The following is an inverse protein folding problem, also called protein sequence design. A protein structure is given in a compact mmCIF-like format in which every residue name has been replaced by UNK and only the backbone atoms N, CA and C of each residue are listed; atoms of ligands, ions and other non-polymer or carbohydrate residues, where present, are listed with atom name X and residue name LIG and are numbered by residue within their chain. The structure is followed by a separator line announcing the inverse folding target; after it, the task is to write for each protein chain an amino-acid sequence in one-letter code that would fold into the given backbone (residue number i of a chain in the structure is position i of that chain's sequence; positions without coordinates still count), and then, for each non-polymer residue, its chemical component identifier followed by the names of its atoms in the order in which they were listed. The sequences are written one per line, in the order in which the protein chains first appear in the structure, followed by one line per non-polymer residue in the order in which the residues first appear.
data_IF_491377475558
#
_entry.id   IF_491377475558
#
_cell.length_a   1.000
_cell.length_b   1.000
_cell.length_c   1.000
_cell.angle_alpha   90.00
_cell.angle_beta   90.00
_cell.angle_gamma   90.00
#
_symmetry.space_group_name_H-M   'P 1'
#
loop_
_entity.id
_entity.type
_entity.pdbx_description
1 polymer ?
#
# COMPACT_ATOMS: atom_id res chain seq x y z
N UNK A 1 12.18 8.79 33.90
CA UNK A 1 12.09 9.97 34.80
C UNK A 1 10.89 10.61 34.39
N UNK A 2 9.91 10.99 34.61
CA UNK A 2 8.85 10.45 36.10
C UNK A 2 7.56 9.34 36.05
N UNK A 3 7.13 8.98 37.26
CA UNK A 3 5.98 8.85 37.21
C UNK A 3 5.15 7.67 37.11
N UNK A 4 4.42 6.02 37.42
CA UNK A 4 4.09 6.02 38.56
C UNK A 4 4.46 4.81 38.68
N UNK A 5 4.85 4.10 40.30
CA UNK A 5 4.76 2.80 40.83
C UNK A 5 3.25 2.21 41.21
N UNK A 6 2.72 1.75 40.52
CA UNK A 6 1.13 0.95 40.85
C UNK A 6 1.60 -0.23 41.27
N UNK A 7 1.42 -0.54 42.47
CA UNK A 7 1.80 -1.49 43.82
C UNK A 7 0.83 -2.53 43.70
N UNK A 8 0.54 -3.36 43.44
CA UNK A 8 -0.65 -4.09 43.26
C UNK A 8 0.06 -5.83 44.48
N UNK A 9 -0.37 -6.02 45.63
CA UNK A 9 -0.41 -7.29 46.27
C UNK A 9 -1.23 -8.33 45.91
N UNK A 10 -0.58 -9.86 45.35
CA UNK A 10 -1.14 -10.46 45.52
C UNK A 10 0.32 -12.05 45.79
N UNK A 11 0.30 -12.55 46.82
CA UNK A 11 0.51 -13.55 47.23
C UNK A 11 1.76 -13.64 47.68
N UNK A 12 2.66 -12.46 49.16
CA UNK A 12 3.41 -12.78 49.55
C UNK A 12 4.67 -13.01 49.09
N UNK A 13 5.07 -12.74 47.57
CA UNK A 13 6.05 -12.76 47.13
C UNK A 13 6.83 -11.62 46.88
N UNK A 14 7.82 -10.94 47.03
CA UNK A 14 8.63 -10.06 46.25
C UNK A 14 8.87 -10.60 45.36
N UNK A 15 8.42 -9.98 43.91
CA UNK A 15 9.48 -10.07 42.76
C UNK A 15 9.47 -8.83 42.33
N UNK A 16 11.07 -8.74 41.74
CA UNK A 16 11.16 -7.52 41.33
C UNK A 16 10.66 -7.37 39.65
N UNK A 17 10.11 -6.83 39.32
CA UNK A 17 9.60 -6.26 37.91
C UNK A 17 11.18 -5.71 37.39
N UNK A 18 12.57 -6.98 36.34
CA UNK A 18 12.77 -6.32 35.44
C UNK A 18 12.03 -6.03 33.72
N UNK A 19 12.53 -5.00 33.42
CA UNK A 19 11.91 -4.77 32.14
C UNK A 19 12.80 -5.42 31.08
N UNK A 20 12.81 -6.22 30.66
CA UNK A 20 13.59 -6.68 29.41
C UNK A 20 13.23 -5.93 27.85
N UNK A 21 14.14 -5.73 27.79
CA UNK A 21 14.30 -5.05 26.11
C UNK A 21 14.43 -6.31 24.95
N UNK A 22 12.97 -6.25 24.16
CA UNK A 22 12.92 -7.06 23.19
C UNK A 22 13.71 -6.38 22.09
N UNK A 23 13.89 -7.22 20.78
CA UNK A 23 14.55 -6.86 19.54
C UNK A 23 13.22 -6.78 18.43
N UNK A 24 13.58 -6.27 17.27
CA UNK A 24 12.41 -6.26 16.01
C UNK A 24 11.91 -7.57 15.04
N UNK A 25 12.30 -8.93 15.90
CA UNK A 25 12.09 -10.20 15.74
C UNK A 25 10.91 -10.66 16.94
N UNK A 26 10.58 -10.38 18.08
CA UNK A 26 10.19 -10.98 18.97
C UNK A 26 10.53 -12.14 19.43
N UNK A 27 12.06 -12.76 19.39
CA UNK A 27 12.29 -13.92 19.58
C UNK A 27 13.64 -13.70 21.03
N UNK A 28 12.89 -14.55 22.36
CA UNK A 28 13.43 -14.41 23.30
C UNK A 28 14.00 -15.26 24.10
N UNK A 29 15.22 -15.53 24.68
CA UNK A 29 15.54 -16.49 25.62
C UNK A 29 15.52 -16.30 27.13
N UNK A 30 14.76 -16.27 27.48
CA UNK A 30 14.71 -16.29 29.25
C UNK A 30 15.11 -17.12 29.86
N UNK A 31 16.39 -17.24 30.55
CA UNK A 31 16.86 -18.04 31.89
C UNK A 31 16.18 -17.56 32.82
N UNK A 32 15.23 -18.30 33.61
CA UNK A 32 15.21 -18.07 35.38
C UNK A 32 15.03 -19.67 35.76
N UNK A 33 15.73 -19.86 36.94
CA UNK A 33 16.11 -20.68 37.70
C UNK A 33 16.36 -22.31 37.14
N UNK A 34 16.99 -22.29 36.29
CA UNK A 34 17.03 -23.36 35.18
C UNK A 34 16.48 -24.09 34.42
N UNK A 35 15.47 -23.01 34.06
CA UNK A 35 14.35 -23.72 32.34
C UNK A 35 14.69 -22.65 31.27
N UNK A 36 14.81 -22.95 30.25
CA UNK A 36 15.13 -22.49 29.08
C UNK A 36 13.49 -22.12 28.30
N UNK A 37 12.86 -20.92 28.59
CA UNK A 37 12.00 -20.40 27.04
C UNK A 37 12.25 -20.51 25.91
N UNK A 38 12.07 -20.92 25.21
CA UNK A 38 11.98 -20.25 23.75
C UNK A 38 10.63 -19.95 22.73
N UNK A 39 10.63 -18.93 22.58
CA UNK A 39 9.50 -18.49 22.09
C UNK A 39 9.38 -18.79 20.49
N UNK A 40 8.47 -19.09 19.47
CA UNK A 40 8.08 -19.44 17.90
C UNK A 40 7.15 -19.36 17.38
N UNK A 41 6.41 -18.37 16.98
CA UNK A 41 5.09 -18.12 16.23
C UNK A 41 3.87 -18.37 17.28
N UNK A 42 3.96 -17.76 18.32
CA UNK A 42 3.04 -17.59 19.61
C UNK A 42 2.80 -19.12 20.18
N UNK A 43 4.09 -19.83 19.98
CA UNK A 43 3.75 -21.31 20.86
C UNK A 43 5.61 -21.11 21.74
N UNK A 44 5.21 -21.22 23.14
CA UNK A 44 5.99 -20.97 23.92
C UNK A 44 6.81 -22.85 24.12
N UNK A 45 8.01 -23.26 23.96
CA UNK A 45 8.82 -24.24 24.37
C UNK A 45 9.42 -24.03 26.11
N UNK A 46 9.29 -24.97 26.92
CA UNK A 46 10.01 -25.48 28.43
C UNK A 46 11.10 -26.15 28.13
N UNK A 47 12.11 -26.04 28.74
CA UNK A 47 13.46 -26.92 28.72
C UNK A 47 13.99 -27.16 29.98
N UNK A 48 14.31 -28.07 30.47
CA UNK A 48 15.13 -27.59 31.95
C UNK A 48 16.89 -27.85 31.53
N UNK A 49 17.88 -27.25 32.47
CA UNK A 49 19.07 -27.48 31.72
C UNK A 49 19.52 -28.87 31.89
N UNK A 50 18.70 -29.79 32.90
CA UNK A 50 19.37 -31.27 32.74
C UNK A 50 18.91 -32.09 31.78
N UNK A 51 17.93 -31.42 30.75
CA UNK A 51 17.23 -32.28 29.64
C UNK A 51 18.60 -32.46 28.64
N UNK A 52 19.85 -31.20 28.73
CA UNK A 52 20.98 -31.57 27.63
C UNK A 52 21.80 -32.37 28.39
N UNK A 53 22.50 -33.33 27.55
CA UNK A 53 23.74 -34.01 27.89
C UNK A 53 25.16 -33.01 28.60
N UNK A 54 25.68 -32.89 29.32
CA UNK A 54 26.65 -32.58 29.97
C UNK A 54 27.89 -31.86 28.51
N UNK A 55 28.30 -31.04 28.86
CA UNK A 55 28.99 -29.64 28.11
C UNK A 55 30.48 -30.62 27.19
N UNK A 56 30.27 -31.60 27.23
CA UNK A 56 31.67 -32.48 26.68
C UNK A 56 31.45 -34.05 26.32
N UNK A 57 30.23 -34.23 26.70
CA UNK A 57 30.04 -35.89 26.42
C UNK A 57 29.76 -36.19 25.10
N UNK A 58 29.34 -35.35 24.37
CA UNK A 58 29.13 -35.00 22.43
C UNK A 58 30.34 -35.06 22.15
N UNK A 59 31.42 -34.53 22.38
CA UNK A 59 32.70 -34.62 22.10
C UNK A 59 33.70 -35.98 22.62
N UNK A 60 33.32 -36.02 23.56
CA UNK A 60 34.49 -37.14 24.00
C UNK A 60 33.68 -38.85 23.34
N UNK A 61 32.69 -38.27 22.57
CA UNK A 61 32.27 -40.07 22.25
C UNK A 61 32.00 -39.93 20.23
N UNK A 62 31.95 -38.94 19.63
CA UNK A 62 32.37 -38.85 17.88
C UNK A 62 33.28 -37.72 17.43
N UNK A 63 34.38 -38.12 17.39
CA UNK A 63 35.32 -37.39 16.39
C UNK A 63 34.50 -36.91 14.95
N UNK A 64 34.30 -36.18 14.48
CA UNK A 64 33.65 -35.41 13.33
C UNK A 64 32.21 -35.48 13.28
N UNK A 65 31.20 -34.78 12.88
CA UNK A 65 29.80 -34.88 13.35
C UNK A 65 29.67 -35.47 11.38
N UNK A 66 28.85 -36.89 11.75
CA UNK A 66 28.61 -36.92 10.93
C UNK A 66 27.20 -36.19 10.45
N UNK A 67 27.22 -36.11 8.97
CA UNK A 67 26.01 -35.09 8.09
C UNK A 67 25.29 -36.71 7.47
N UNK A 68 24.55 -36.79 8.27
CA UNK A 68 23.31 -37.66 7.61
C UNK A 68 22.76 -36.94 6.13
N UNK A 69 22.07 -37.21 5.31
CA UNK A 69 21.25 -36.76 4.07
C UNK A 69 19.91 -35.69 4.51
N UNK A 70 19.27 -36.29 5.67
CA UNK A 70 18.11 -35.76 5.95
C UNK A 70 18.67 -34.41 7.40
N UNK A 71 19.97 -34.36 7.70
CA UNK A 71 20.39 -33.26 8.08
C UNK A 71 20.60 -32.09 7.49
N UNK A 72 21.43 -32.75 6.10
CA UNK A 72 21.97 -31.88 5.87
C UNK A 72 21.08 -31.25 4.16
N UNK A 73 19.83 -31.98 3.69
CA UNK A 73 18.89 -31.05 2.96
C UNK A 73 17.78 -30.31 3.90
N UNK A 74 17.61 -30.44 5.31
CA UNK A 74 17.01 -29.29 6.49
C UNK A 74 17.71 -28.37 6.08
N UNK A 75 19.32 -28.46 6.57
CA UNK A 75 20.20 -27.46 6.23
C UNK A 75 20.03 -26.37 5.25
N UNK A 76 20.37 -27.11 3.91
CA UNK A 76 20.23 -26.52 2.83
C UNK A 76 18.87 -25.50 2.82
N UNK A 77 17.90 -26.54 2.97
CA UNK A 77 16.48 -25.77 2.62
C UNK A 77 15.78 -24.73 3.45
N UNK A 78 16.72 -24.60 4.82
CA UNK A 78 16.93 -23.22 6.06
C UNK A 78 17.49 -22.16 5.59
N UNK A 79 18.68 -22.39 4.85
CA UNK A 79 19.82 -21.55 4.62
C UNK A 79 19.69 -20.81 3.58
N UNK A 80 18.56 -21.47 2.23
CA UNK A 80 17.73 -21.18 1.14
C UNK A 80 16.46 -20.16 1.50
N UNK A 81 15.87 -20.13 2.75
CA UNK A 81 15.19 -19.45 3.28
C UNK A 81 15.60 -18.01 3.93
N UNK A 82 16.92 -17.71 4.21
CA UNK A 82 17.59 -17.17 4.80
C UNK A 82 17.72 -17.22 6.20
N UNK A 83 17.30 -18.57 6.82
CA UNK A 83 17.39 -18.56 8.76
C UNK A 83 18.85 -18.18 8.33
N UNK A 84 19.50 -17.92 10.03
CA UNK A 84 20.84 -17.74 10.39
C UNK A 84 21.32 -19.22 10.70
N UNK A 85 22.59 -19.19 11.14
CA UNK A 85 23.19 -20.55 11.29
C UNK A 85 22.59 -20.74 12.86
N UNK A 86 22.28 -19.74 13.88
CA UNK A 86 21.58 -19.82 14.92
C UNK A 86 20.38 -20.29 15.09
N UNK A 87 19.74 -20.19 14.43
CA UNK A 87 18.24 -19.98 13.91
C UNK A 87 18.42 -21.55 13.87
N UNK A 88 18.93 -22.08 12.52
CA UNK A 88 19.34 -23.35 11.98
C UNK A 88 19.40 -24.73 12.95
N UNK A 89 19.94 -23.94 13.98
CA UNK A 89 20.76 -24.62 15.21
C UNK A 89 19.55 -25.25 15.69
N UNK A 90 18.91 -23.78 16.52
CA UNK A 90 18.27 -23.90 17.86
C UNK A 90 16.75 -24.60 16.81
N UNK A 91 16.14 -24.98 15.57
CA UNK A 91 15.11 -25.21 14.98
C UNK A 91 15.33 -26.97 14.99
N UNK A 92 16.68 -27.70 14.36
CA UNK A 92 17.55 -29.06 14.51
C UNK A 92 17.10 -28.97 16.19
N UNK A 93 17.87 -28.30 17.27
CA UNK A 93 17.37 -28.86 18.11
C UNK A 93 16.12 -29.43 18.90
N UNK A 94 15.12 -28.18 18.49
CA UNK A 94 13.91 -28.62 18.30
C UNK A 94 13.40 -29.71 17.74
N UNK A 95 13.62 -30.23 16.65
CA UNK A 95 13.08 -30.99 16.18
C UNK A 95 13.23 -32.52 15.77
N UNK A 96 15.06 -33.12 16.32
CA UNK A 96 15.39 -33.89 16.58
C UNK A 96 15.40 -34.50 18.39
N UNK A 97 15.18 -33.36 18.93
CA UNK A 97 14.42 -33.26 20.54
C UNK A 97 13.04 -34.16 20.48
N UNK A 98 12.46 -33.84 19.52
CA UNK A 98 11.07 -34.30 19.43
C UNK A 98 10.80 -35.46 19.26
N UNK A 99 12.54 -36.26 18.37
CA UNK A 99 12.20 -37.56 17.96
C UNK A 99 13.57 -38.69 18.37
N UNK A 100 13.99 -38.33 19.52
CA UNK A 100 14.74 -39.01 20.55
C UNK A 100 16.05 -38.91 20.15
N UNK A 101 16.36 -38.72 18.57
CA UNK A 101 17.72 -38.90 18.38
C UNK A 101 18.57 -37.45 18.40
N UNK A 102 19.87 -37.38 18.73
CA UNK A 102 21.08 -36.80 18.62
C UNK A 102 21.41 -36.38 17.46
N UNK A 103 21.21 -36.10 16.45
CA UNK A 103 21.60 -35.83 15.39
C UNK A 103 21.55 -34.06 14.70
N UNK A 104 21.24 -33.04 15.72
CA UNK A 104 21.24 -31.65 15.41
C UNK A 104 22.79 -31.37 16.11
N UNK A 105 22.89 -30.30 14.77
CA UNK A 105 24.60 -29.57 14.67
C UNK A 105 24.20 -28.30 15.53
N UNK A 106 25.64 -28.06 16.20
CA UNK A 106 25.79 -26.76 16.71
C UNK A 106 26.08 -25.99 15.33
N UNK A 107 25.95 -24.54 15.76
CA UNK A 107 25.55 -23.12 14.84
C UNK A 107 26.95 -23.20 14.18
N UNK A 108 28.17 -23.11 14.65
CA UNK A 108 29.73 -23.41 14.22
C UNK A 108 29.70 -24.56 13.51
N UNK A 109 29.31 -25.46 13.50
CA UNK A 109 29.24 -26.97 12.87
C UNK A 109 28.21 -26.90 11.57
N UNK A 110 26.91 -26.40 11.52
CA UNK A 110 26.34 -25.44 10.85
C UNK A 110 27.21 -24.75 9.41
N UNK A 111 27.71 -23.62 10.49
CA UNK A 111 28.67 -22.85 9.84
C UNK A 111 30.11 -23.01 8.22
N UNK A 112 30.75 -24.06 9.42
CA UNK A 112 31.82 -25.12 8.90
C UNK A 112 31.40 -25.91 7.54
N UNK A 113 29.88 -26.19 7.84
CA UNK A 113 30.08 -27.19 6.74
C UNK A 113 29.03 -26.29 5.56
N UNK A 114 28.82 -25.13 5.83
CA UNK A 114 27.84 -24.01 4.42
C UNK A 114 29.66 -23.91 4.20
N UNK A 115 30.13 -23.12 4.94
CA UNK A 115 31.71 -22.74 3.96
C UNK A 115 32.23 -23.43 3.12
N UNK A 116 32.43 -24.86 4.02
CA UNK A 116 33.31 -25.78 3.07
C UNK A 116 32.62 -26.14 1.81
N UNK A 117 31.07 -26.19 1.85
CA UNK A 117 30.09 -26.68 0.55
C UNK A 117 29.62 -25.62 -0.34
N UNK A 118 30.46 -24.11 0.10
CA UNK A 118 30.03 -22.94 -0.28
C UNK A 118 28.44 -22.51 -0.67
N UNK A 119 27.88 -22.96 0.86
CA UNK A 119 26.42 -22.85 0.67
C UNK A 119 26.35 -21.86 1.69
N UNK A 120 26.20 -20.42 0.96
CA UNK A 120 25.93 -19.04 1.38
C UNK A 120 24.59 -18.34 1.92
N UNK A 121 24.26 -18.13 3.04
CA UNK A 121 23.00 -17.81 3.30
C UNK A 121 22.21 -16.74 2.47
N UNK A 122 21.53 -16.87 1.80
CA UNK A 122 20.49 -15.92 1.10
C UNK A 122 20.80 -14.43 1.69
N UNK A 123 20.59 -14.12 2.59
CA UNK A 123 20.45 -12.97 3.45
C UNK A 123 21.67 -11.68 3.12
N UNK A 124 22.96 -12.21 2.78
CA UNK A 124 23.81 -11.71 2.98
C UNK A 124 23.68 -10.67 1.77
N UNK A 125 23.57 -11.26 0.71
CA UNK A 125 22.93 -10.92 -0.64
C UNK A 125 21.82 -9.75 -0.73
N UNK A 126 20.97 -10.10 -0.20
CA UNK A 126 19.80 -9.34 0.21
C UNK A 126 20.63 -8.07 0.98
N UNK A 127 21.26 -8.18 2.01
CA UNK A 127 21.11 -6.65 2.84
C UNK A 127 22.21 -5.52 2.47
N UNK A 128 23.32 -6.30 1.36
CA UNK A 128 24.03 -5.48 0.15
C UNK A 128 23.41 -4.93 -0.44
N UNK A 129 22.15 -5.56 -1.12
CA UNK A 129 21.36 -5.16 -2.10
C UNK A 129 20.26 -3.68 -2.05
N UNK A 130 20.23 -3.90 -0.50
CA UNK A 130 19.62 -3.11 0.37
C UNK A 130 20.07 -1.97 0.12
N UNK A 131 21.38 -1.57 0.86
CA UNK A 131 22.68 -0.43 1.05
C UNK A 131 22.55 -0.42 -0.15
N UNK A 132 22.88 -0.87 -1.00
CA UNK A 132 23.49 -0.65 -2.38
C UNK A 132 22.40 0.13 -2.95
N UNK A 133 21.16 -0.10 -2.95
CA UNK A 133 19.66 0.65 -3.10
C UNK A 133 19.33 2.16 -2.87
N UNK A 134 19.62 1.98 -0.93
CA UNK A 134 19.77 3.62 -0.65
C UNK A 134 20.83 4.21 -0.91
N UNK A 135 22.15 3.91 -1.27
CA UNK A 135 23.39 4.59 -1.87
C UNK A 135 23.24 4.91 -3.01
N UNK A 136 22.42 4.51 -3.83
CA UNK A 136 22.60 4.84 -5.37
C UNK A 136 21.14 5.44 -5.51
N UNK A 137 20.19 5.40 -5.04
CA UNK A 137 18.82 6.36 -4.64
C UNK A 137 19.34 7.82 -4.27
N UNK A 138 19.78 7.80 -3.10
CA UNK A 138 21.02 8.84 -2.95
C UNK A 138 21.64 9.79 -3.76
N UNK A 139 22.17 9.04 -4.72
CA UNK A 139 22.93 10.02 -5.77
C UNK A 139 21.49 9.81 -6.77
N UNK A 140 20.76 9.49 -7.51
CA UNK A 140 19.58 9.62 -8.04
C UNK A 140 18.58 11.21 -7.55
N UNK A 141 18.58 11.45 -6.23
CA UNK A 141 18.10 12.62 -6.14
C UNK A 141 18.49 13.57 -6.87
N UNK A 142 20.15 13.91 -7.00
CA UNK A 142 20.13 15.36 -7.34
C UNK A 142 20.32 15.44 -8.46
N UNK A 143 19.92 14.38 -9.59
CA UNK A 143 20.08 14.40 -10.94
C UNK A 143 18.91 13.92 -11.78
N UNK A 144 17.83 13.63 -10.74
CA UNK A 144 16.54 13.21 -11.35
C UNK A 144 16.02 14.41 -11.71
N UNK A 145 15.98 15.59 -10.78
CA UNK A 145 15.32 16.83 -10.72
C UNK A 145 15.99 17.80 -11.95
N UNK A 146 17.44 17.43 -11.84
CA UNK A 146 18.33 18.44 -13.00
C UNK A 146 17.80 17.94 -14.53
N UNK A 147 17.66 16.39 -14.63
CA UNK A 147 17.10 15.80 -15.67
C UNK A 147 15.93 16.60 -16.05
N UNK A 148 14.91 16.38 -14.87
CA UNK A 148 13.73 16.31 -15.51
C UNK A 148 13.18 17.97 -15.24
N UNK A 149 13.92 18.89 -14.80
CA UNK A 149 13.55 20.38 -14.37
C UNK A 149 12.77 21.72 -15.62
N UNK A 150 12.88 20.90 -16.73
CA UNK A 150 12.34 21.55 -18.35
C UNK A 150 11.55 20.87 -18.57
N UNK A 151 10.36 20.06 -18.17
CA UNK A 151 9.38 18.89 -18.42
C UNK A 151 8.62 18.39 -16.97
N UNK A 152 7.33 18.63 -17.12
CA UNK A 152 6.51 18.49 -16.44
C UNK A 152 6.36 16.14 -16.33
N UNK A 153 6.80 15.50 -15.67
CA UNK A 153 6.55 13.90 -15.63
C UNK A 153 5.13 13.90 -16.33
N UNK A 154 5.44 13.07 -17.04
CA UNK A 154 4.25 12.33 -17.63
C UNK A 154 3.94 11.03 -17.54
N UNK A 155 2.74 11.28 -16.55
CA UNK A 155 1.63 10.47 -15.49
C UNK A 155 0.25 9.67 -16.91
N UNK A 156 0.48 9.95 -17.84
CA UNK A 156 -0.61 9.88 -18.66
C UNK A 156 -0.54 8.31 -18.95
N UNK A 157 0.45 7.33 -18.83
CA UNK A 157 0.21 5.49 -18.71
C UNK A 157 0.01 5.50 -17.16
N UNK A 158 -0.84 4.14 -17.26
CA UNK A 158 -0.30 2.93 -15.86
C UNK A 158 0.57 2.77 -15.96
N UNK A 159 1.04 2.86 -14.54
CA UNK A 159 2.48 2.38 -13.77
C UNK A 159 2.54 0.86 -13.37
N UNK A 160 2.95 0.52 -15.09
CA UNK A 160 3.06 -1.13 -14.71
C UNK A 160 4.54 -1.65 -14.29
N UNK A 161 4.55 -2.48 -13.25
CA UNK A 161 6.37 -2.70 -12.99
C UNK A 161 6.94 -3.43 -13.95
N UNK A 162 8.46 -2.96 -14.42
CA UNK A 162 8.80 -3.35 -15.37
C UNK A 162 9.72 -4.75 -14.82
N UNK A 163 9.77 -5.97 -15.16
CA UNK A 163 10.67 -7.43 -15.26
C UNK A 163 11.25 -7.36 -16.50
N UNK A 164 12.72 -6.89 -16.11
CA UNK A 164 13.61 -7.92 -17.36
C UNK A 164 15.13 -7.62 -16.46
N UNK A 165 16.07 -8.57 -16.99
CA UNK A 165 17.35 -8.27 -16.44
C UNK A 165 18.05 -7.35 -16.62
N UNK A 166 19.14 -6.50 -16.09
CA UNK A 166 19.75 -5.35 -16.60
C UNK A 166 19.17 -3.87 -16.32
N UNK A 167 19.52 -2.89 -16.97
CA UNK A 167 19.32 -1.47 -16.86
C UNK A 167 18.11 -0.77 -17.42
N UNK A 168 16.97 -0.36 -16.89
CA UNK A 168 15.99 0.24 -17.72
C UNK A 168 16.67 1.35 -18.55
N UNK A 169 17.50 1.00 -19.82
CA UNK A 169 17.98 1.62 -21.18
C UNK A 169 17.49 1.37 -22.34
N UNK A 170 17.91 2.07 -23.31
CA UNK A 170 17.09 1.70 -24.64
C UNK A 170 17.67 0.47 -25.22
N UNK A 171 18.46 0.21 -24.93
CA UNK A 171 19.18 -1.44 -25.33
C UNK A 171 19.17 -2.36 -24.22
N UNK A 172 17.78 -2.57 -23.32
CA UNK A 172 17.32 -3.04 -22.39
C UNK A 172 16.72 -4.79 -23.84
N UNK A 173 17.17 -6.06 -22.63
CA UNK A 173 16.62 -6.77 -23.94
C UNK A 173 15.65 -7.48 -22.60
N UNK A 174 14.30 -7.84 -22.63
CA UNK A 174 13.40 -7.64 -23.58
C UNK A 174 13.64 -5.87 -23.26
N UNK A 175 12.89 -5.08 -24.18
CA UNK A 175 12.82 -3.67 -24.13
C UNK A 175 12.00 -3.26 -22.53
N UNK A 176 12.43 -1.99 -22.15
CA UNK A 176 11.71 -1.80 -20.75
C UNK A 176 10.85 -1.08 -21.05
N UNK A 177 9.58 -1.26 -20.86
CA UNK A 177 7.83 -0.34 -20.92
C UNK A 177 8.34 0.75 -19.97
N UNK A 178 8.75 0.74 -19.00
CA UNK A 178 9.16 2.12 -18.52
C UNK A 178 9.75 2.90 -19.29
N UNK A 179 10.74 2.97 -19.65
CA UNK A 179 11.68 3.87 -20.50
C UNK A 179 10.94 3.86 -21.74
N UNK A 180 10.36 3.33 -22.90
CA UNK A 180 9.51 3.35 -24.08
C UNK A 180 8.72 4.58 -23.53
N UNK A 181 8.06 4.39 -22.75
CA UNK A 181 6.48 5.37 -21.92
C UNK A 181 7.12 6.50 -21.38
N UNK A 182 8.48 6.58 -21.35
CA UNK A 182 9.44 7.72 -20.52
C UNK A 182 8.70 8.32 -19.19
N UNK A 183 8.26 6.90 -18.19
CA UNK A 183 7.90 7.10 -16.99
C UNK A 183 8.90 6.62 -15.81
N UNK A 184 9.10 7.06 -14.94
CA UNK A 184 9.81 6.90 -13.81
C UNK A 184 9.64 5.29 -13.34
N UNK A 185 10.88 4.04 -13.28
CA UNK A 185 10.45 2.96 -12.69
C UNK A 185 10.12 3.28 -10.91
N UNK A 186 9.01 2.51 -10.60
CA UNK A 186 9.15 2.59 -8.97
C UNK A 186 9.49 1.85 -8.70
N UNK A 187 8.89 1.60 -6.67
CA UNK A 187 10.09 0.66 -6.18
C UNK A 187 9.45 -1.01 -6.65
N UNK A 188 7.95 -0.95 -7.08
CA UNK A 188 7.91 -2.33 -7.13
C UNK A 188 8.64 -2.89 -8.33
N UNK A 189 8.91 -2.27 -9.72
CA UNK A 189 10.39 -2.31 -10.91
C UNK A 189 11.13 -3.30 -10.36
N UNK A 190 11.13 -4.61 -11.19
CA UNK A 190 11.79 -5.53 -10.40
C UNK A 190 13.72 -5.14 -11.38
N UNK A 191 13.66 -4.26 -12.47
CA UNK A 191 15.03 -3.94 -12.82
C UNK A 191 15.86 -3.76 -11.58
N UNK A 192 17.14 -3.90 -12.70
CA UNK A 192 18.52 -3.41 -11.67
C UNK A 192 18.33 -2.53 -10.33
N UNK A 193 18.93 -2.59 -9.21
CA UNK A 193 18.94 -1.95 -8.64
C UNK A 193 19.54 -0.26 -8.30
N UNK A 194 20.31 -0.12 -9.52
CA UNK A 194 21.05 0.44 -9.68
C UNK A 194 20.36 1.79 -11.08
N UNK A 195 18.90 0.77 -11.07
CA UNK A 195 18.21 1.43 -12.22
C UNK A 195 18.15 3.13 -11.81
N UNK A 196 18.64 3.87 -13.52
CA UNK A 196 18.93 5.48 -13.54
C UNK A 196 17.41 5.91 -13.85
N UNK A 197 16.32 5.28 -13.82
CA UNK A 197 15.03 5.38 -14.49
C UNK A 197 14.33 5.50 -12.77
N UNK A 198 14.63 5.24 -11.81
CA UNK A 198 13.89 4.78 -10.88
C UNK A 198 14.04 5.74 -10.33
N UNK A 199 12.34 6.22 -9.65
CA UNK A 199 12.33 7.79 -9.11
C UNK A 199 12.53 7.51 -7.33
N UNK A 200 13.28 8.31 -7.19
CA UNK A 200 14.41 8.48 -5.84
C UNK A 200 13.49 8.81 -4.15
N UNK A 201 12.12 9.10 -4.58
CA UNK A 201 12.00 9.78 -3.89
C UNK A 201 11.81 11.02 -3.45
N UNK A 202 11.71 11.93 -1.82
CA UNK A 202 11.55 13.09 -1.72
C UNK A 202 12.93 12.88 -0.49
N UNK A 203 14.01 14.27 -0.39
CA UNK A 203 14.54 14.07 0.85
C UNK A 203 13.95 15.56 1.59
N UNK A 204 12.85 16.50 1.96
CA UNK A 204 12.32 17.24 2.73
C UNK A 204 12.39 17.30 3.86
N UNK A 205 12.62 17.76 4.48
CA UNK A 205 12.12 18.38 6.25
C UNK A 205 10.76 17.96 6.16
N UNK A 206 10.61 17.39 7.60
CA UNK A 206 9.09 17.00 8.22
C UNK A 206 8.11 18.33 7.56
N UNK A 207 6.87 17.94 7.07
CA UNK A 207 5.70 18.69 6.87
C UNK A 207 5.98 19.14 5.17
N UNK A 208 7.03 19.84 4.63
CA UNK A 208 7.44 20.54 3.85
C UNK A 208 6.51 20.29 2.54
N UNK A 209 6.13 18.70 2.32
CA UNK A 209 5.92 18.30 0.93
C UNK A 209 4.73 19.22 0.11
N UNK A 210 4.47 20.09 0.25
CA UNK A 210 3.18 21.13 -0.53
C UNK A 210 3.06 21.63 -1.41
N UNK A 211 4.75 22.03 -1.80
CA UNK A 211 4.91 22.93 -3.06
C UNK A 211 6.02 22.19 -4.16
N UNK A 212 5.75 22.38 -5.29
CA UNK A 212 7.21 22.19 -6.59
C UNK A 212 8.45 22.16 -5.92
N UNK A 213 8.94 22.29 -5.00
CA UNK A 213 10.36 22.14 -4.12
C UNK A 213 10.36 20.85 -4.08
N UNK A 214 9.60 20.19 -3.42
CA UNK A 214 9.40 18.90 -3.69
C UNK A 214 9.26 18.08 -4.42
N UNK A 215 10.16 16.66 -4.67
CA UNK A 215 10.35 16.55 -6.17
C UNK A 215 8.85 15.08 -5.81
N UNK A 216 8.41 14.54 -5.69
CA UNK A 216 7.03 13.81 -5.33
C UNK A 216 5.78 14.60 -5.78
N UNK A 217 6.08 15.86 -4.74
CA UNK A 217 4.54 16.75 -5.17
C UNK A 217 5.03 17.68 -6.50
N UNK A 218 6.29 17.56 -6.97
CA UNK A 218 6.66 18.04 -8.77
C UNK A 218 6.22 16.82 -9.78
N UNK A 219 6.37 16.09 -9.53
CA UNK A 219 5.89 14.55 -10.55
C UNK A 219 4.25 14.55 -10.31
N UNK A 220 3.77 15.22 -9.18
CA UNK A 220 1.95 15.01 -9.23
C UNK A 220 2.18 13.38 -8.46
N UNK A 221 3.09 12.88 -7.43
CA UNK A 221 3.35 11.96 -6.46
C UNK A 221 2.86 11.97 -4.85
N UNK A 222 2.36 11.17 -4.53
CA UNK A 222 2.90 11.40 -3.04
C UNK A 222 4.04 10.73 -2.88
N UNK A 223 4.00 11.21 -1.62
CA UNK A 223 5.12 10.65 -0.68
C UNK A 223 5.00 9.30 -0.35
N UNK A 224 5.90 8.33 -1.20
CA UNK A 224 5.84 7.09 -0.43
C UNK A 224 6.79 6.83 0.47
N UNK A 225 6.63 5.88 1.68
CA UNK A 225 6.80 5.93 2.99
C UNK A 225 8.45 5.21 2.63
N UNK A 226 8.36 4.01 1.59
CA UNK A 226 9.90 3.38 1.68
C UNK A 226 10.92 3.87 0.92
N UNK A 227 10.29 5.17 0.48
CA UNK A 227 11.66 6.29 -0.23
C UNK A 227 11.52 7.01 -0.06
N UNK A 228 10.77 7.90 0.80
CA UNK A 228 10.34 9.48 1.10
C UNK A 228 11.58 9.11 3.04
N UNK A 229 12.72 8.80 3.05
CA UNK A 229 12.43 8.68 4.50
C UNK A 229 12.71 10.02 5.30
N UNK A 230 12.80 11.21 4.95
CA UNK A 230 12.92 12.41 5.90
C UNK A 230 11.72 13.52 6.09
N UNK A 231 10.74 13.12 5.23
CA UNK A 231 9.90 13.96 5.06
C UNK A 231 8.58 13.54 5.97
N UNK A 232 8.54 13.00 7.00
CA UNK A 232 7.45 12.47 8.05
C UNK A 232 6.00 11.61 7.04
N UNK A 233 6.58 11.18 6.14
CA UNK A 233 5.50 10.23 5.58
C UNK A 233 5.81 8.87 6.59
N UNK A 234 4.98 8.31 6.88
CA UNK A 234 5.24 6.40 7.77
C UNK A 234 3.62 6.17 7.47
N UNK A 235 4.67 4.40 6.65
CA UNK A 235 3.59 3.76 6.42
C UNK A 235 2.50 3.52 7.59
N UNK A 236 2.87 3.48 9.23
CA UNK A 236 1.57 3.53 10.57
C UNK A 236 1.78 4.17 10.86
N UNK A 237 0.29 5.43 10.29
CA UNK A 237 -0.46 6.23 10.69
C UNK A 237 -1.02 5.71 12.25
N UNK A 238 -1.18 6.30 13.41
CA UNK A 238 -2.04 5.50 14.32
C UNK A 238 -3.09 4.93 13.63
N UNK A 239 -3.52 4.15 14.30
CA UNK A 239 -4.61 3.17 14.12
C UNK A 239 -6.23 4.46 14.41
N UNK A 240 -5.80 4.80 15.58
CA UNK A 240 -6.95 5.98 15.50
C UNK A 240 -6.84 7.31 15.03
N UNK A 241 -7.55 7.48 13.97
CA UNK A 241 -7.90 8.17 12.92
C UNK A 241 -8.41 9.87 13.62
N UNK A 242 -8.81 10.09 15.06
CA UNK A 242 -8.25 10.93 15.49
C UNK A 242 -7.64 11.39 15.84
N UNK A 243 -6.19 11.07 16.27
CA UNK A 243 -5.07 11.61 17.18
C UNK A 243 -4.79 12.11 15.54
N UNK A 244 -4.44 12.15 14.74
CA UNK A 244 -4.12 12.57 13.30
C UNK A 244 -5.09 14.01 13.04
N UNK A 245 -5.99 13.95 13.20
CA UNK A 245 -6.98 15.44 13.46
C UNK A 245 -6.81 16.32 14.46
N UNK A 246 -6.53 15.54 15.29
CA UNK A 246 -6.38 16.73 17.00
C UNK A 246 -5.30 16.74 17.08
N UNK A 247 -3.86 16.53 16.52
CA UNK A 247 -2.51 16.69 16.28
C UNK A 247 -1.99 16.70 15.20
N UNK A 248 -2.67 17.80 13.93
CA UNK A 248 -1.33 18.01 12.73
C UNK A 248 -0.30 18.41 13.23
N UNK A 249 0.53 17.91 13.59
CA UNK A 249 1.89 17.84 13.88
C UNK A 249 2.39 18.62 12.24
N UNK A 250 3.12 19.97 12.76
CA UNK A 250 3.74 20.32 11.51
C UNK A 250 4.64 19.30 11.00
N UNK A 251 5.50 18.45 11.52
CA UNK A 251 6.08 17.15 11.26
C UNK A 251 5.36 16.02 10.17
N UNK A 252 3.97 16.18 10.09
CA UNK A 252 3.54 15.25 9.49
C UNK A 252 3.48 15.37 7.73
N UNK A 253 3.91 14.64 7.21
CA UNK A 253 4.06 14.87 5.61
C UNK A 253 2.40 15.00 5.18
N UNK A 254 2.67 16.07 4.46
CA UNK A 254 0.86 16.47 3.95
C UNK A 254 0.73 16.01 2.50
N UNK A 255 2.04 15.43 2.41
CA UNK A 255 1.51 14.68 1.03
C UNK A 255 1.20 13.23 0.65
N UNK A 256 0.69 12.89 1.33
CA UNK A 256 -0.13 11.06 1.38
C UNK A 256 -1.41 11.03 1.98
N UNK A 257 -2.01 12.44 2.01
CA UNK A 257 -3.59 12.55 2.39
C UNK A 257 -4.24 11.28 1.46
N UNK A 258 -4.07 10.91 0.42
CA UNK A 258 -4.96 9.89 -0.14
C UNK A 258 -4.73 8.56 0.69
N UNK A 259 -3.39 7.97 0.95
CA UNK A 259 -2.56 6.98 1.59
C UNK A 259 -2.99 7.18 2.61
N UNK A 260 -3.24 7.72 3.54
CA UNK A 260 -4.05 8.00 4.87
C UNK A 260 -5.43 7.85 4.79
N UNK A 261 -5.89 8.32 4.31
CA UNK A 261 -7.13 8.57 3.57
C UNK A 261 -7.75 9.58 4.82
N UNK A 262 -7.53 10.46 4.61
CA UNK A 262 -8.05 11.74 5.57
C UNK A 262 -8.91 12.70 5.06
N UNK A 263 -9.99 12.59 4.65
CA UNK A 263 -10.83 13.87 4.03
C UNK A 263 -11.37 14.38 4.69
N UNK A 264 -11.35 15.65 4.26
CA UNK A 264 -12.55 17.02 4.88
C UNK A 264 -13.92 16.27 5.14
N UNK A 265 -14.54 16.90 6.26
CA UNK A 265 -16.01 16.56 6.61
C UNK A 265 -16.69 17.20 5.95
N UNK A 266 -17.09 16.00 4.42
CA UNK A 266 -18.28 16.82 3.73
C UNK A 266 -19.93 15.94 4.14
N UNK A 267 -20.75 16.83 3.27
CA UNK A 267 -21.93 16.83 3.37
C UNK A 267 -22.73 16.85 2.36
N UNK A 268 -23.81 15.80 1.88
CA UNK A 268 -24.73 15.77 1.16
C UNK A 268 -25.96 16.72 1.15
N UNK A 269 -26.52 17.75 0.30
CA UNK A 269 -27.51 18.49 0.14
C UNK A 269 -28.12 18.86 -0.88
N UNK A 270 -29.14 19.27 -1.45
CA UNK A 270 -29.60 20.27 -2.51
C UNK A 270 -29.14 21.38 -2.72
N UNK A 271 -28.38 20.85 -4.17
CA UNK A 271 -27.49 22.20 -4.93
C UNK A 271 -28.91 22.97 -4.95
N UNK A 272 -28.15 24.45 -5.14
CA UNK A 272 -28.95 25.37 -5.81
C UNK A 272 -28.98 25.44 -7.24
N UNK A 273 -27.80 24.76 -7.88
CA UNK A 273 -27.73 24.66 -9.34
C UNK A 273 -28.53 23.50 -9.43
N UNK A 274 -28.10 22.46 -9.46
CA UNK A 274 -28.95 21.15 -9.58
C UNK A 274 -28.73 19.98 -9.26
N UNK A 275 -29.60 19.35 -9.16
CA UNK A 275 -29.99 17.85 -8.12
C UNK A 275 -29.14 18.08 -6.64
N UNK A 276 -28.07 17.37 -6.04
CA UNK A 276 -27.63 17.15 -4.91
C UNK A 276 -26.21 17.82 -5.32
N UNK A 277 -25.97 18.74 -4.34
CA UNK A 277 -24.26 19.04 -4.31
C UNK A 277 -23.67 18.43 -3.16
N UNK A 278 -22.16 18.64 -3.07
CA UNK A 278 -21.68 18.45 -1.69
C UNK A 278 -21.30 19.42 -0.91
N UNK A 279 -21.24 19.77 0.11
CA UNK A 279 -20.89 20.50 0.93
C UNK A 279 -19.80 20.75 1.99
N UNK A 280 -19.03 21.32 1.93
CA UNK A 280 -17.40 21.47 3.76
C UNK A 280 -18.25 21.55 4.47
N UNK A 281 -18.04 20.75 5.91
CA UNK A 281 -18.26 20.49 6.93
C UNK A 281 -17.92 21.33 7.66
N UNK A 282 -16.18 21.40 7.62
CA UNK A 282 -15.40 22.20 8.28
C UNK A 282 -14.84 23.50 7.59
N UNK A 283 -14.16 24.34 7.88
CA UNK A 283 -13.14 25.21 7.08
C UNK A 283 -11.74 24.89 6.84
N UNK A 284 -11.39 25.15 5.24
CA UNK A 284 -10.60 24.44 4.85
C UNK A 284 -9.24 25.62 4.19
N UNK A 285 -7.89 25.51 3.79
CA UNK A 285 -7.56 26.44 3.92
C UNK A 285 -7.06 25.76 1.98
N UNK A 286 -6.64 27.10 1.43
CA UNK A 286 -6.15 27.10 0.30
C UNK A 286 -4.99 26.03 -0.09
N UNK A 287 -5.15 24.98 -0.88
CA UNK A 287 -4.07 24.22 -1.39
C UNK A 287 -4.25 22.71 -0.06
N UNK A 288 -5.13 22.70 0.22
CA UNK A 288 -5.37 21.72 1.17
C UNK A 288 -6.09 20.59 0.23
N UNK A 289 -5.55 19.07 0.64
CA UNK A 289 -6.78 18.33 0.39
C UNK A 289 -7.79 18.06 0.87
N UNK A 290 -8.77 17.69 0.29
CA UNK A 290 -10.03 17.55 0.82
C UNK A 290 -10.91 16.22 0.78
N UNK A 291 -10.69 15.77 -0.82
CA UNK A 291 -11.52 14.11 -0.72
C UNK A 291 -10.83 13.70 -1.75
N UNK A 292 -10.91 12.29 -1.73
CA UNK A 292 -10.61 11.34 -2.73
C UNK A 292 -11.67 11.28 -3.62
N UNK A 293 -11.69 11.35 -5.05
CA UNK A 293 -12.80 11.26 -5.86
C UNK A 293 -12.94 9.84 -6.49
N UNK A 294 -13.47 8.77 -5.64
CA UNK A 294 -13.62 7.41 -6.09
C UNK A 294 -14.85 6.66 -6.77
N UNK A 295 -14.46 5.56 -7.34
CA UNK A 295 -15.56 5.06 -8.05
C UNK A 295 -15.07 4.11 -8.87
N UNK A 296 -15.37 2.98 -9.46
CA UNK A 296 -15.02 1.63 -10.37
C UNK A 296 -13.82 2.12 -12.01
N UNK A 297 -12.91 2.05 -11.25
CA UNK A 297 -11.57 1.64 -12.65
C UNK A 297 -12.35 0.56 -13.46
N UNK A 298 -12.27 1.31 -14.76
CA UNK A 298 -12.73 0.78 -15.78
C UNK A 298 -11.74 0.81 -17.00
N UNK A 299 -11.53 0.67 -18.41
CA UNK A 299 -11.06 0.87 -19.34
C UNK A 299 -11.82 2.23 -20.37
N UNK A 300 -10.84 2.54 -20.95
CA UNK A 300 -11.48 4.41 -22.31
C UNK A 300 -12.66 3.29 -22.73
N UNK A 301 -12.42 1.68 -23.19
CA UNK A 301 -13.85 1.17 -24.09
C UNK A 301 -15.40 1.31 -23.48
N UNK A 302 -14.90 0.29 -22.18
CA UNK A 302 -15.72 0.50 -21.58
C UNK A 302 -16.36 2.03 -21.05
N UNK A 303 -15.37 2.72 -20.68
CA UNK A 303 -16.35 4.31 -20.28
C UNK A 303 -16.46 4.70 -21.39
N UNK A 304 -16.66 4.66 -22.82
CA UNK A 304 -17.25 4.35 -24.34
C UNK A 304 -18.54 4.18 -24.61
N UNK A 305 -18.55 2.63 -23.82
CA UNK A 305 -19.70 1.81 -23.84
C UNK A 305 -21.01 2.53 -22.92
N UNK A 306 -20.71 2.35 -21.67
CA UNK A 306 -21.44 3.17 -21.01
C UNK A 306 -21.73 4.75 -21.31
N UNK A 307 -20.87 5.75 -21.49
CA UNK A 307 -20.93 6.84 -22.06
C UNK A 307 -22.17 7.34 -22.92
N UNK A 308 -22.24 6.18 -23.67
CA UNK A 308 -23.79 5.59 -24.76
C UNK A 308 -25.21 6.05 -23.93
N UNK A 309 -24.93 5.59 -22.82
CA UNK A 309 -26.04 5.29 -22.21
C UNK A 309 -26.18 6.96 -21.41
N UNK A 310 -25.17 6.82 -21.08
CA UNK A 310 -24.83 7.82 -19.44
C UNK A 310 -25.68 10.00 -20.56
N UNK A 311 -25.24 9.70 -21.84
CA UNK A 311 -25.51 10.87 -22.92
C UNK A 311 -27.27 10.38 -22.82
N UNK A 312 -27.87 9.65 -23.11
CA UNK A 312 -28.99 10.25 -23.16
C UNK A 312 -30.00 10.22 -21.67
N UNK A 313 -29.26 9.65 -20.55
CA UNK A 313 -29.59 10.03 -19.46
C UNK A 313 -29.27 11.70 -19.06
N UNK A 314 -28.60 12.21 -19.79
CA UNK A 314 -27.61 13.52 -19.28
C UNK A 314 -27.17 13.47 -17.89
N UNK A 315 -26.39 12.16 -17.76
CA UNK A 315 -25.89 11.34 -16.37
C UNK A 315 -24.59 11.52 -16.64
N UNK A 316 -23.65 12.06 -16.19
CA UNK A 316 -22.23 11.60 -15.90
C UNK A 316 -21.50 11.87 -14.75
N UNK A 317 -20.99 10.17 -14.38
CA UNK A 317 -19.98 10.23 -13.30
C UNK A 317 -18.87 9.93 -13.83
N UNK A 318 -18.01 9.97 -15.47
CA UNK A 318 -16.90 9.71 -15.29
C UNK A 318 -16.04 10.93 -15.33
N UNK A 319 -14.90 10.35 -15.29
CA UNK A 319 -13.24 10.96 -14.64
C UNK A 319 -12.61 10.56 -15.55
N UNK A 320 -11.54 10.75 -16.29
CA UNK A 320 -10.22 10.25 -17.21
C UNK A 320 -9.49 10.32 -16.05
N UNK A 321 -8.83 8.78 -15.60
CA UNK A 321 -7.66 9.17 -14.67
C UNK A 321 -6.22 9.05 -15.48
N UNK A 322 -6.43 8.68 -16.84
CA UNK A 322 -4.68 8.47 -17.62
C UNK A 322 -5.52 7.58 -18.75
N UNK A 323 -4.85 7.55 -20.14
CA UNK A 323 -4.53 7.30 -21.33
C UNK A 323 -5.60 5.89 -21.05
N UNK A 324 -5.14 4.92 -20.31
CA UNK A 324 -5.71 3.89 -19.80
C UNK A 324 -6.62 3.54 -19.17
N UNK A 325 -7.03 4.16 -18.16
CA UNK A 325 -8.51 4.12 -17.39
C UNK A 325 -8.74 5.25 -16.93
N UNK A 326 -10.08 5.08 -16.67
CA UNK A 326 -11.44 5.54 -16.34
C UNK A 326 -12.14 5.65 -14.87
N UNK A 327 -11.92 6.36 -14.30
CA UNK A 327 -12.85 6.44 -12.53
C UNK A 327 -14.55 6.22 -12.85
N UNK A 328 -15.18 5.48 -12.93
CA UNK A 328 -16.75 6.03 -13.00
C UNK A 328 -17.53 5.72 -11.58
N UNK A 329 -17.93 6.61 -11.13
CA UNK A 329 -18.61 6.86 -10.22
C UNK A 329 -20.26 6.57 -9.96
N UNK A 330 -20.75 6.29 -11.11
CA UNK A 330 -22.05 5.83 -11.24
C UNK A 330 -22.87 4.89 -10.24
N UNK A 331 -21.90 3.86 -10.23
CA UNK A 331 -22.20 2.57 -9.62
C UNK A 331 -21.98 2.89 -8.03
N UNK A 332 -20.39 2.51 -8.00
CA UNK A 332 -19.97 2.64 -6.59
C UNK A 332 -19.07 4.03 -6.35
N UNK A 333 -19.18 4.52 -5.77
CA UNK A 333 -18.22 5.98 -5.50
C UNK A 333 -18.49 6.46 -3.85
N UNK A 334 -17.97 7.70 -3.50
CA UNK A 334 -18.32 8.59 -2.51
C UNK A 334 -18.96 9.78 -2.71
N UNK A 335 -19.04 10.50 -1.38
CA UNK A 335 -19.57 12.03 -1.59
C UNK A 335 -18.79 13.30 -2.48
N UNK A 336 -17.85 12.78 -3.09
CA UNK A 336 -17.18 13.85 -3.80
C UNK A 336 -17.87 13.43 -5.57
N UNK A 337 -18.68 12.34 -5.99
CA UNK A 337 -19.64 12.67 -6.73
C UNK A 337 -20.14 12.85 -6.90
N UNK A 338 -20.93 14.24 -6.41
CA UNK A 338 -22.02 15.24 -6.06
C UNK A 338 -21.36 16.48 -5.88
N UNK A 339 -19.84 16.83 -6.22
CA UNK A 339 -19.01 18.21 -6.14
C UNK A 339 -19.98 18.34 -7.51
N UNK A 340 -20.68 19.45 -7.74
CA UNK A 340 -20.59 20.04 -9.28
C UNK A 340 -19.99 20.78 -9.94
N UNK A 341 -20.07 21.06 -11.36
CA UNK A 341 -19.70 21.89 -12.13
C UNK A 341 -19.73 23.25 -12.14
N UNK A 342 -18.30 24.02 -12.10
CA UNK A 342 -18.26 25.23 -11.98
C UNK A 342 -17.02 25.97 -12.83
N UNK A 343 -17.33 26.80 -13.76
CA UNK A 343 -16.19 27.63 -14.39
C UNK A 343 -15.45 28.08 -13.66
N UNK A 344 -16.22 29.02 -12.61
CA UNK A 344 -15.52 29.59 -11.72
C UNK A 344 -15.85 28.23 -10.09
N UNK A 345 -14.74 27.34 -10.47
CA UNK A 345 -14.58 26.69 -9.04
C UNK A 345 -14.04 27.18 -8.14
N UNK A 346 -14.05 26.59 -6.82
CA UNK A 346 -13.84 26.79 -5.38
C UNK A 346 -12.68 25.64 -5.62
N UNK A 347 -12.96 24.62 -5.93
CA UNK A 347 -12.06 23.20 -6.05
C UNK A 347 -11.15 23.20 -7.78
N UNK A 348 -10.10 22.13 -6.90
CA UNK A 348 -9.30 21.51 -8.23
C UNK A 348 -9.15 20.12 -8.32
N UNK A 349 -9.25 19.23 -9.22
CA UNK A 349 -9.41 18.01 -9.23
C UNK A 349 -8.02 17.96 -9.86
N UNK A 350 -6.77 17.27 -9.48
CA UNK A 350 -6.07 16.28 -9.81
C UNK A 350 -5.41 14.95 -9.67
N UNK A 351 -4.81 14.61 -10.64
CA UNK A 351 -4.70 13.08 -10.59
C UNK A 351 -3.38 12.83 -10.17
N UNK A 352 -3.08 12.01 -8.85
CA UNK A 352 -1.81 11.51 -8.56
C UNK A 352 -1.55 10.34 -9.11
N UNK A 353 -0.14 10.11 -8.55
CA UNK A 353 0.36 8.70 -8.70
C UNK A 353 0.46 8.63 -6.86
N UNK A 354 -0.43 7.27 -6.78
CA UNK A 354 -0.21 6.62 -5.21
C UNK A 354 0.32 5.35 -4.72
N UNK A 355 1.19 5.32 -4.68
CA UNK A 355 1.86 3.47 -4.37
C UNK A 355 1.70 2.82 -5.47
N UNK A 356 1.86 3.59 -7.07
CA UNK A 356 1.47 2.80 -8.31
C UNK A 356 0.60 3.61 -8.65
N UNK A 357 -0.42 3.87 -8.28
CA UNK A 357 -1.98 3.25 -8.42
C UNK A 357 -2.26 5.26 -9.23
N UNK A 358 -2.89 5.72 -10.01
CA UNK A 358 -3.39 6.62 -10.22
C UNK A 358 -4.90 7.03 -9.60
N UNK A 359 -4.39 7.92 -8.70
CA UNK A 359 -5.82 8.40 -7.70
C UNK A 359 -6.57 9.87 -8.10
N UNK A 360 -7.52 10.27 -7.75
CA UNK A 360 -8.01 11.44 -7.78
C UNK A 360 -7.80 12.01 -6.54
N UNK A 361 -7.13 13.57 -6.70
CA UNK A 361 -7.53 13.65 -5.38
C UNK A 361 -8.54 15.81 -5.52
N UNK A 362 -9.18 15.73 -4.90
CA UNK A 362 -9.92 16.91 -5.29
C UNK A 362 -9.21 18.14 -4.04
N UNK A 363 -8.58 19.31 -3.95
CA UNK A 363 -8.14 20.14 -3.77
C UNK A 363 -8.72 21.53 -3.52
N UNK A 364 -8.69 22.04 -2.42
CA UNK A 364 -9.20 23.58 -2.48
C UNK A 364 -7.73 24.55 -2.69
N UNK A 365 -8.79 25.36 -4.31
CA UNK A 365 -7.99 26.38 -4.68
C UNK A 365 -8.30 27.71 -3.75
N UNK A 366 -9.01 28.10 -2.76
CA UNK A 366 -9.13 29.14 -1.85
C UNK A 366 -9.51 28.77 -0.79
N UNK A 367 -9.51 29.42 0.27
CA UNK A 367 -9.67 28.94 1.42
C UNK A 367 -11.37 28.96 1.50
N UNK A 368 -12.29 27.82 2.26
CA UNK A 368 -13.04 27.46 2.29
C UNK A 368 -13.70 27.50 3.58
N UNK A 369 -14.85 28.18 3.91
CA UNK A 369 -15.70 27.94 5.11
C UNK A 369 -16.78 27.26 5.15
N UNK A 370 -16.81 26.47 6.23
CA UNK A 370 -17.71 25.80 6.82
C UNK A 370 -19.38 25.79 5.92
N UNK A 371 -20.18 25.08 5.10
CA UNK A 371 -20.95 25.09 4.63
C UNK A 371 -21.29 25.44 2.74
N UNK A 372 -20.02 25.94 2.62
CA UNK A 372 -19.96 26.17 1.40
C UNK A 372 -20.02 25.12 0.48
N UNK A 373 -21.19 24.99 -0.75
CA UNK A 373 -20.76 23.87 -1.64
C UNK A 373 -19.78 24.12 -2.55
N UNK A 374 -19.27 23.13 -2.77
CA UNK A 374 -17.75 22.43 -3.54
C UNK A 374 -17.97 22.39 -4.78
N UNK A 375 -17.03 23.01 -5.87
CA UNK A 375 -17.19 22.76 -7.56
C UNK A 375 -16.06 22.73 -7.67
N UNK A 376 -15.89 21.77 -9.13
CA UNK A 376 -14.55 21.50 -9.49
C UNK A 376 -14.77 21.93 -11.20
N UNK A 377 -14.15 22.09 -11.73
CA UNK A 377 -13.74 21.98 -13.42
C UNK A 377 -13.75 20.64 -14.03
N UNK A 378 -15.11 20.30 -14.54
CA UNK A 378 -15.33 18.86 -15.56
C UNK A 378 -14.42 19.13 -16.78
N UNK A 379 -14.18 20.02 -17.08
CA UNK A 379 -13.42 19.65 -18.34
C UNK A 379 -13.92 19.30 -19.34
N UNK A 380 -15.19 19.63 -19.33
CA UNK A 380 -16.09 18.96 -20.91
C UNK A 380 -15.18 20.17 -21.88
N UNK A 381 -15.29 19.08 -23.45
CA UNK A 381 -15.06 20.23 -24.35
C UNK A 381 -15.94 20.92 -24.80
N UNK A 382 -15.71 21.74 -25.40
CA UNK A 382 -16.74 22.49 -26.17
C UNK A 382 -17.91 22.49 -26.89
N UNK A 383 -18.01 20.46 -27.03
CA UNK A 383 -19.01 19.95 -27.51
C UNK A 383 -20.10 19.37 -26.25
N UNK A 384 -19.15 18.93 -25.25
CA UNK A 384 -19.95 18.30 -24.19
C UNK A 384 -20.74 19.46 -23.29
N UNK A 385 -20.47 20.87 -23.28
CA UNK A 385 -20.78 21.75 -22.61
C UNK A 385 -22.22 22.36 -22.88
N UNK A 386 -22.58 22.02 -23.65
CA UNK A 386 -23.62 22.45 -24.30
C UNK A 386 -24.95 21.23 -24.03
N UNK A 387 -24.68 20.15 -24.18
CA UNK A 387 -25.24 19.21 -23.46
C UNK A 387 -25.75 19.24 -22.20
N UNK A 388 -24.85 19.23 -21.13
CA UNK A 388 -24.92 19.48 -19.52
C UNK A 388 -24.93 20.63 -18.96
N UNK A 389 -24.48 21.81 -19.21
CA UNK A 389 -24.94 22.73 -18.41
C UNK A 389 -26.21 23.73 -18.45
N UNK A 390 -27.03 23.20 -18.86
CA UNK A 390 -28.06 23.94 -19.61
C UNK A 390 -29.50 23.64 -18.00
N UNK A 391 -29.88 25.00 -17.47
CA UNK A 391 -30.79 25.08 -16.44
C UNK A 391 -31.45 24.57 -16.00
N UNK A 392 -32.02 23.30 -16.64
CA UNK A 392 -33.43 22.49 -16.77
C UNK A 392 -33.03 21.29 -16.37
N UNK A 393 -33.08 20.70 -15.41
CA UNK A 393 -33.12 19.29 -14.87
C UNK A 393 -34.28 18.50 -14.28
N UNK A 394 -34.99 19.01 -15.23
CA UNK A 394 -36.48 17.96 -15.09
C UNK A 394 -36.37 17.37 -15.21
N UNK A 395 -37.13 16.25 -14.91
CA UNK A 395 -37.26 14.77 -14.78
C UNK A 395 -36.45 13.64 -15.25
N UNK A 396 -34.77 13.54 -14.01
CA UNK A 396 -34.31 12.57 -14.50
C UNK A 396 -34.78 11.23 -13.73
N UNK A 397 -35.52 10.15 -14.88
CA UNK A 397 -36.26 8.90 -14.61
C UNK A 397 -35.12 8.19 -14.02
N UNK A 398 -34.85 7.79 -12.74
CA UNK A 398 -34.08 7.06 -12.07
C UNK A 398 -34.05 5.87 -12.31
N UNK A 399 -34.81 4.97 -12.84
CA UNK A 399 -35.67 3.50 -12.78
C UNK A 399 -35.02 2.76 -13.84
N UNK A 400 -33.66 3.86 -15.02
CA UNK A 400 -32.84 2.93 -15.79
C UNK A 400 -31.46 2.42 -15.15
N UNK A 401 -31.84 3.47 -14.17
CA UNK A 401 -30.43 2.91 -12.73
C UNK A 401 -30.26 1.78 -12.88
N UNK A 402 -31.33 0.74 -12.90
CA UNK A 402 -31.61 -0.93 -12.11
C UNK A 402 -30.21 -1.46 -11.36
N UNK A 403 -29.49 -1.24 -10.24
CA UNK A 403 -28.93 -1.52 -9.60
C UNK A 403 -29.49 -3.50 -8.67
N UNK A 404 -28.79 -3.61 -9.14
CA UNK A 404 -29.12 -5.44 -8.50
C UNK A 404 -28.84 -5.29 -7.79
N UNK A 405 -30.02 -5.02 -6.81
CA UNK A 405 -30.46 -5.56 -5.45
C UNK A 405 -29.49 -7.03 -5.05
N UNK A 406 -28.52 -7.12 -4.01
CA UNK A 406 -28.28 -8.16 -3.64
C UNK A 406 -28.97 -8.57 -2.58
N UNK A 407 -30.36 -9.82 -3.14
CA UNK A 407 -31.21 -9.79 -2.21
C UNK A 407 -31.23 -11.04 -1.24
N UNK A 408 -30.64 -10.69 -0.07
CA UNK A 408 -30.66 -11.07 1.22
C UNK A 408 -31.00 -12.51 0.73
N UNK A 409 -31.19 -13.76 0.98
CA UNK A 409 -32.54 -14.88 1.11
C UNK A 409 -32.60 -14.96 2.41
N UNK A 410 -33.51 -14.36 2.32
CA UNK A 410 -34.91 -14.76 3.84
C UNK A 410 -35.42 -16.50 3.13
N UNK A 411 -34.68 -17.55 3.53
CA UNK A 411 -35.67 -18.70 3.54
C UNK A 411 -37.19 -18.63 4.11
N UNK A 412 -37.65 -18.65 3.26
CA UNK A 412 -39.03 -18.96 3.68
C UNK A 412 -39.81 -20.39 2.16
N UNK A 413 -40.09 -21.18 2.79
CA UNK A 413 -41.23 -22.29 1.81
C UNK A 413 -41.98 -21.87 1.45
N UNK A 414 -42.50 -22.95 0.21
CA UNK A 414 -43.92 -22.37 -0.29
C UNK A 414 -44.22 -22.38 -1.80
N UNK A 415 -43.85 -23.45 -2.81
CA UNK A 415 -44.90 -24.14 -3.20
C UNK A 415 -45.87 -23.23 -4.76
N UNK A 416 -45.93 -23.90 -5.76
CA UNK A 416 -47.03 -23.89 -6.82
C UNK A 416 -46.21 -23.25 -8.04
N UNK A 417 -45.84 -24.21 -9.16
CA UNK A 417 -46.92 -24.32 -10.01
C UNK A 417 -47.07 -23.12 -11.37
N UNK A 418 -47.07 -23.10 -12.41
CA UNK A 418 -47.13 -23.89 -13.74
C UNK A 418 -46.60 -22.76 -14.85
N UNK A 419 -46.05 -23.38 -15.61
CA UNK A 419 -46.17 -24.09 -17.45
C UNK A 419 -46.35 -22.38 -18.01
N UNK A 420 -45.42 -22.78 -19.41
CA UNK A 420 -46.08 -22.04 -20.82
C UNK A 420 -45.29 -20.92 -21.32
N UNK A 421 -45.25 -20.34 -22.15
CA UNK A 421 -44.41 -21.37 -23.60
C UNK A 421 -44.12 -20.28 -24.82
N UNK A 422 -43.38 -20.23 -25.55
CA UNK A 422 -43.50 -20.01 -27.04
C UNK A 422 -42.28 -18.50 -27.19
N UNK A 423 -41.53 -18.30 -27.55
CA UNK A 423 -41.11 -18.36 -29.08
C UNK A 423 -41.56 -16.84 -29.63
N UNK A 424 -40.81 -15.97 -30.07
CA UNK A 424 -40.93 -15.52 -31.37
C UNK A 424 -39.37 -14.22 -32.03
N UNK A 425 -38.36 -15.04 -32.66
CA UNK A 425 -37.50 -14.41 -33.22
C UNK A 425 -38.23 -13.77 -34.17
N UNK A 426 -38.30 -12.39 -34.61
CA UNK A 426 -38.05 -11.54 -35.77
C UNK A 426 -36.68 -10.99 -35.95
N UNK A 427 -35.79 -11.20 -36.78
CA UNK A 427 -35.09 -10.24 -37.83
C UNK A 427 -35.33 -9.08 -38.01
N UNK A 428 -35.53 -7.80 -38.37
CA UNK A 428 -35.25 -7.41 -39.25
C UNK A 428 -34.15 -5.92 -39.48
N UNK A 429 -33.34 -5.81 -40.37
CA UNK A 429 -32.65 -4.66 -41.03
C UNK A 429 -33.27 -3.16 -41.12
N UNK A 430 -32.72 -2.31 -40.50
CA UNK A 430 -31.97 -1.40 -41.49
C UNK A 430 -31.51 -0.26 -40.62
#
# INVERSE_FOLDING_TARGET
DEEEEEEEEYDGKRRKRRKVKCDENGDEILEDDGEFLYVKRKRIYHFKKTDFPPENWLNEHYPHPFWSPKVEKEVIRKLDRGESYCDITADMQVMYWKKGTSEWKECYQVKDYCVHHKLFPVKQEYDDEVDLRESFRQQLYKSWRKKNAKSTIDNKHRLLPCSHSGRCEEQANPPCRCHELKIPCTKLCLCDVRCRNRFPGCRCAPGKCRTRQCQCYFASWECDPDTCKSCGCVRDHPQNRSDLYEKRDDKLCPNVAITIGMPKLIYSSKSEIAGYGAFIGEDVKKGEFVVEYVGEIISVEEAERRGRMYDKLKLSYTFTLNDDEVVDATRAGNIARFINHSNYPNCSARVWVVQGDHRIGIVARRDLKKGEELFFNYGYSQTHKAKFTNKEREGIDVSLLDLPRQRRKRRGEGEGEEEDSDEEEEEEEE
#
